data_IF_254278733285
#
_entry.id   IF_254278733285
#
_cell.length_a   1.000
_cell.length_b   1.000
_cell.length_c   1.000
_cell.angle_alpha   90.00
_cell.angle_beta   90.00
_cell.angle_gamma   90.00
#
_symmetry.space_group_name_H-M   'P 1'
#
loop_
_entity.id
_entity.type
_entity.pdbx_description
1 polymer ?
#
# COMPACT_ATOMS: atom_id res chain seq x y z
N UNK A 1 4.68 37.87 19.35
CA UNK A 1 5.34 36.48 20.05
C UNK A 1 6.79 36.37 19.07
N UNK A 2 7.60 36.12 19.96
CA UNK A 2 8.71 36.49 19.31
C UNK A 2 8.77 35.22 18.49
N UNK A 3 9.33 34.66 16.99
CA UNK A 3 9.33 33.78 16.87
C UNK A 3 10.60 33.09 16.73
N UNK A 4 11.52 33.67 17.27
CA UNK A 4 12.71 32.83 17.55
C UNK A 4 12.77 31.80 18.46
N UNK A 5 11.83 31.27 19.30
CA UNK A 5 11.88 30.49 20.32
C UNK A 5 11.51 29.36 19.60
N UNK A 6 12.89 28.15 19.05
CA UNK A 6 13.05 27.27 19.06
C UNK A 6 12.46 26.15 19.81
N UNK A 7 11.38 25.57 19.26
CA UNK A 7 10.16 24.99 20.76
C UNK A 7 11.73 23.23 20.96
N UNK A 8 12.28 24.01 21.97
CA UNK A 8 12.78 22.98 22.54
C UNK A 8 12.89 22.33 23.46
N UNK A 9 12.20 21.17 23.03
CA UNK A 9 11.37 20.07 24.28
C UNK A 9 12.61 19.66 25.10
N UNK A 10 12.26 19.81 26.66
CA UNK A 10 13.21 19.29 27.73
C UNK A 10 13.30 17.87 27.24
N UNK A 11 14.46 17.91 27.49
CA UNK A 11 14.89 15.72 27.30
C UNK A 11 13.86 15.33 27.82
N UNK A 12 13.59 14.46 27.81
CA UNK A 12 12.66 13.02 28.27
C UNK A 12 13.74 12.46 29.03
N UNK A 13 13.47 11.68 30.02
CA UNK A 13 14.03 11.19 31.11
C UNK A 13 13.71 9.62 30.27
N UNK A 14 14.26 8.42 30.88
CA UNK A 14 13.97 8.01 30.40
C UNK A 14 12.80 6.66 31.37
N UNK A 15 12.82 7.67 32.30
CA UNK A 15 11.26 6.74 33.12
C UNK A 15 10.15 7.41 32.18
N UNK A 16 10.08 8.58 32.02
CA UNK A 16 9.24 9.57 31.27
C UNK A 16 9.24 8.54 29.67
N UNK A 17 10.11 8.48 29.05
CA UNK A 17 9.96 7.41 28.03
C UNK A 17 9.24 6.04 27.96
N UNK A 18 9.65 5.54 29.67
CA UNK A 18 9.31 4.17 29.42
C UNK A 18 7.26 4.04 30.02
N UNK A 19 6.88 5.83 30.27
CA UNK A 19 5.27 5.40 30.84
C UNK A 19 4.56 6.05 29.28
N UNK A 20 5.67 6.93 28.46
CA UNK A 20 5.00 7.04 27.06
C UNK A 20 4.67 5.74 26.91
N UNK A 21 5.36 4.59 26.55
CA UNK A 21 5.04 3.04 26.18
C UNK A 21 5.09 3.28 24.36
N UNK A 22 3.99 2.59 23.90
CA UNK A 22 4.25 2.24 22.54
C UNK A 22 3.17 3.84 22.01
N UNK A 23 4.09 4.50 21.08
CA UNK A 23 3.05 5.76 20.52
C UNK A 23 2.80 5.95 18.93
N UNK A 24 2.09 6.99 18.55
CA UNK A 24 1.61 7.09 17.21
C UNK A 24 1.80 8.92 17.63
N UNK A 25 3.09 9.32 16.81
CA UNK A 25 2.90 10.94 16.57
C UNK A 25 2.92 11.50 15.15
N UNK A 26 2.83 12.72 15.05
CA UNK A 26 3.18 13.17 14.10
C UNK A 26 4.48 14.27 14.06
N UNK A 27 4.77 14.79 12.60
CA UNK A 27 5.45 15.64 12.66
C UNK A 27 5.02 16.98 11.42
N UNK A 28 4.98 18.23 11.86
CA UNK A 28 4.80 19.10 11.52
C UNK A 28 5.49 20.36 11.36
N UNK A 29 5.27 21.35 10.29
CA UNK A 29 6.24 22.71 9.59
C UNK A 29 5.69 23.73 10.62
N UNK A 30 6.80 23.77 11.49
CA UNK A 30 5.68 24.95 12.47
C UNK A 30 5.71 26.39 11.95
N UNK A 31 6.15 26.65 10.44
CA UNK A 31 5.46 27.58 9.85
C UNK A 31 4.37 27.73 9.59
N UNK A 32 3.88 26.42 8.91
CA UNK A 32 2.12 26.81 8.28
C UNK A 32 1.21 25.62 9.31
N UNK A 33 1.61 24.90 9.87
CA UNK A 33 1.37 23.76 10.89
C UNK A 33 0.95 22.65 10.25
N UNK A 34 1.64 22.40 8.84
CA UNK A 34 1.22 21.32 8.21
C UNK A 34 2.01 20.46 8.77
N UNK A 35 0.96 19.04 8.98
CA UNK A 35 1.46 17.77 9.41
C UNK A 35 1.99 17.11 7.84
N UNK A 36 3.28 16.79 7.70
CA UNK A 36 4.11 16.34 6.56
C UNK A 36 4.23 14.74 7.11
N UNK A 37 4.25 13.72 8.29
CA UNK A 37 4.43 12.69 8.53
C UNK A 37 3.91 12.24 9.92
N UNK A 38 3.14 11.17 9.71
CA UNK A 38 2.80 10.24 11.06
C UNK A 38 3.50 9.03 10.95
N UNK A 39 4.08 8.42 12.12
CA UNK A 39 4.83 7.43 12.65
C UNK A 39 4.55 6.76 13.86
N UNK A 40 4.36 5.90 14.28
CA UNK A 40 5.02 4.92 15.43
C UNK A 40 6.08 4.77 16.27
N UNK A 41 5.94 4.76 17.38
CA UNK A 41 7.24 4.77 17.94
C UNK A 41 7.29 3.78 19.62
N UNK A 42 8.08 3.77 19.81
CA UNK A 42 8.59 3.70 21.40
C UNK A 42 9.96 4.28 21.87
N UNK A 43 9.84 4.70 23.28
CA UNK A 43 11.01 5.05 23.53
C UNK A 43 11.45 6.54 22.62
N UNK A 44 12.46 6.96 22.52
CA UNK A 44 13.02 8.18 21.63
C UNK A 44 12.93 8.28 20.18
N UNK A 45 11.68 7.27 19.84
CA UNK A 45 12.17 6.95 18.43
C UNK A 45 11.89 8.61 17.58
N UNK A 46 10.67 8.85 18.51
CA UNK A 46 10.04 9.96 18.05
C UNK A 46 11.57 11.50 17.29
N UNK A 47 12.64 11.10 18.42
CA UNK A 47 13.81 12.65 18.13
C UNK A 47 14.83 11.81 17.04
N UNK A 48 14.85 10.52 16.63
CA UNK A 48 15.79 9.86 15.80
C UNK A 48 15.88 10.62 14.42
N UNK A 49 14.51 10.61 14.04
CA UNK A 49 14.35 11.36 12.57
C UNK A 49 15.19 12.85 12.03
N UNK A 50 14.99 13.51 13.47
CA UNK A 50 15.94 15.21 13.36
C UNK A 50 17.22 14.76 12.99
N UNK A 51 17.95 13.44 14.35
CA UNK A 51 19.39 12.84 13.94
C UNK A 51 19.61 12.12 12.98
N UNK A 52 18.55 11.79 11.83
CA UNK A 52 19.09 11.04 11.48
C UNK A 52 19.18 11.95 9.92
N UNK A 53 18.01 13.17 9.92
CA UNK A 53 18.29 14.25 8.30
C UNK A 53 19.42 14.77 8.91
N UNK A 54 20.31 15.03 9.73
CA UNK A 54 21.49 15.72 10.16
C UNK A 54 22.86 15.01 9.89
N UNK A 55 22.40 13.78 10.16
CA UNK A 55 23.52 12.61 9.82
C UNK A 55 23.63 12.70 8.09
N UNK A 56 22.39 11.87 7.68
CA UNK A 56 22.13 11.69 6.38
C UNK A 56 21.48 12.41 5.25
N UNK A 57 23.05 13.22 5.14
CA UNK A 57 22.80 14.41 4.17
C UNK A 57 22.07 14.13 2.43
N UNK A 58 22.51 12.75 1.86
CA UNK A 58 22.34 12.33 0.90
C UNK A 58 21.33 11.31 0.43
N UNK A 59 20.67 11.48 2.00
CA UNK A 59 19.50 10.72 2.13
C UNK A 59 17.84 11.61 1.33
N UNK A 60 17.95 10.99 0.01
CA UNK A 60 17.00 11.89 -0.84
C UNK A 60 14.97 11.67 0.08
N UNK A 61 15.18 11.12 0.91
CA UNK A 61 13.40 10.64 1.35
C UNK A 61 13.24 11.95 1.61
N UNK A 62 11.62 12.28 1.27
CA UNK A 62 10.89 13.15 1.28
C UNK A 62 10.62 14.16 2.69
N UNK A 63 10.73 12.73 3.38
CA UNK A 63 10.45 13.40 5.33
C UNK A 63 11.76 13.92 5.43
N UNK A 64 13.08 13.52 5.20
CA UNK A 64 14.35 13.60 5.40
C UNK A 64 14.44 15.07 4.99
N UNK A 65 14.34 15.00 3.72
CA UNK A 65 14.30 16.37 3.25
C UNK A 65 13.31 17.34 3.69
N UNK A 66 12.26 17.51 4.10
CA UNK A 66 11.15 17.92 4.64
C UNK A 66 11.83 18.51 5.92
N UNK A 67 12.21 17.34 6.85
CA UNK A 67 12.92 18.07 8.21
C UNK A 67 14.19 18.82 7.68
N UNK A 68 15.02 19.19 7.03
CA UNK A 68 16.17 19.77 6.50
C UNK A 68 15.74 21.29 6.15
N UNK A 69 14.64 21.27 5.17
CA UNK A 69 14.13 22.10 5.06
C UNK A 69 13.96 23.45 6.28
N UNK A 70 13.01 22.63 7.54
CA UNK A 70 12.38 23.19 8.16
C UNK A 70 13.67 23.78 9.21
N UNK A 71 15.10 23.06 9.02
CA UNK A 71 16.34 23.50 10.00
C UNK A 71 16.94 24.02 9.85
N UNK A 72 17.18 24.35 8.61
CA UNK A 72 18.03 25.17 7.70
C UNK A 72 16.98 26.83 7.36
N UNK A 73 15.85 26.67 7.90
CA UNK A 73 14.87 27.83 7.91
C UNK A 73 15.10 28.01 9.48
N UNK A 74 16.23 27.90 10.17
CA UNK A 74 15.91 28.30 11.61
C UNK A 74 14.68 27.91 12.40
N UNK A 75 14.15 26.27 12.20
CA UNK A 75 12.71 26.51 12.88
C UNK A 75 13.31 24.82 13.23
N UNK A 76 12.72 24.64 14.48
CA UNK A 76 12.61 23.02 14.57
C UNK A 76 11.26 22.15 14.31
N UNK A 77 11.43 21.43 14.12
CA UNK A 77 10.00 20.43 13.49
C UNK A 77 9.15 20.04 14.95
N UNK A 78 7.82 20.73 14.73
CA UNK A 78 6.70 20.03 15.99
C UNK A 78 6.59 18.93 15.62
N UNK A 79 6.60 18.59 17.23
CA UNK A 79 6.15 16.97 17.02
C UNK A 79 4.87 16.69 18.08
N UNK A 80 4.03 16.10 17.92
CA UNK A 80 2.75 16.26 18.50
C UNK A 80 2.27 13.97 18.72
N UNK A 81 2.47 14.05 20.14
CA UNK A 81 1.56 12.50 20.78
C UNK A 81 0.30 12.45 20.12
N UNK A 82 -0.19 11.75 19.01
CA UNK A 82 -1.51 11.43 18.71
C UNK A 82 -2.25 10.56 19.64
N UNK A 83 -1.43 9.52 20.01
CA UNK A 83 -1.84 8.31 20.88
C UNK A 83 -0.74 7.76 21.42
N UNK A 84 -0.90 7.43 22.88
CA UNK A 84 0.45 6.88 24.08
C UNK A 84 0.16 6.20 25.16
N UNK A 85 0.93 5.13 25.68
CA UNK A 85 0.60 3.83 26.28
C UNK A 85 -0.31 3.35 25.72
N UNK A 86 -0.11 2.85 24.65
CA UNK A 86 -0.46 1.83 23.45
C UNK A 86 0.13 0.66 23.86
N UNK A 87 -0.59 -0.38 24.02
CA UNK A 87 -0.36 -2.03 24.81
C UNK A 87 0.69 -2.66 24.30
N UNK A 88 0.65 -2.84 22.50
CA UNK A 88 2.01 -3.25 21.89
C UNK A 88 1.97 -2.69 20.96
N UNK A 89 3.15 -3.32 19.78
CA UNK A 89 3.68 -2.65 18.78
C UNK A 89 1.97 -3.19 17.65
N UNK A 90 1.37 -3.87 18.05
CA UNK A 90 -0.18 -4.05 16.51
C UNK A 90 -0.69 -2.80 16.87
N UNK A 91 -1.25 -2.75 18.14
CA UNK A 91 -1.82 -1.07 18.48
C UNK A 91 -1.80 -0.25 18.21
N UNK A 92 -0.56 0.05 18.23
CA UNK A 92 0.35 0.91 17.70
C UNK A 92 0.54 1.14 15.62
N UNK A 93 0.42 -0.08 15.30
CA UNK A 93 0.27 -0.56 14.51
C UNK A 93 -0.78 0.19 13.85
N UNK A 94 -2.06 -0.85 13.93
CA UNK A 94 -3.49 0.09 13.36
C UNK A 94 -3.67 1.23 14.03
N UNK A 95 -3.56 1.78 15.12
CA UNK A 95 -3.63 3.60 15.19
C UNK A 95 -2.85 4.12 14.01
N UNK A 96 -1.57 4.06 14.10
CA UNK A 96 -0.65 4.82 13.01
C UNK A 96 -1.24 5.33 11.80
N UNK A 97 -1.78 3.10 11.13
CA UNK A 97 -2.62 3.27 10.11
C UNK A 97 -3.54 3.90 9.77
N UNK A 98 -4.55 4.12 11.04
CA UNK A 98 -6.16 4.92 10.73
C UNK A 98 -5.70 6.39 10.61
N UNK A 99 -4.31 6.83 11.64
CA UNK A 99 -4.55 8.61 11.50
C UNK A 99 -3.95 8.66 10.00
N UNK A 100 -2.60 7.66 9.17
CA UNK A 100 -2.09 7.63 7.72
C UNK A 100 -3.27 7.86 6.92
N UNK A 101 -3.73 7.26 7.13
CA UNK A 101 -5.47 6.76 6.30
C UNK A 101 -6.68 8.18 6.14
N UNK A 102 -7.07 8.84 7.62
CA UNK A 102 -7.23 9.75 7.62
C UNK A 102 -6.77 10.96 7.18
N UNK A 103 -5.71 11.10 7.24
CA UNK A 103 -4.90 12.16 6.55
C UNK A 103 -5.23 12.03 4.92
N UNK A 104 -4.97 10.72 4.24
CA UNK A 104 -5.17 10.50 3.02
C UNK A 104 -6.46 11.05 2.31
N UNK A 105 -7.53 10.81 3.18
CA UNK A 105 -9.08 11.30 2.87
C UNK A 105 -8.92 12.56 3.10
N UNK A 106 -8.39 13.46 3.87
CA UNK A 106 -8.30 14.75 3.96
C UNK A 106 -7.94 15.31 2.62
N UNK A 107 -6.68 14.98 2.70
CA UNK A 107 -5.89 15.67 1.01
C UNK A 107 -6.57 15.42 -0.22
N UNK A 108 -7.62 14.18 -0.46
CA UNK A 108 -8.15 13.78 -1.28
C UNK A 108 -9.31 14.94 -1.28
N UNK A 109 -10.34 14.83 -0.18
CA UNK A 109 -11.07 16.10 -0.38
C UNK A 109 -10.66 17.20 -0.33
N UNK A 110 -9.98 17.70 0.42
CA UNK A 110 -9.32 19.25 0.61
C UNK A 110 -8.05 19.49 0.45
N UNK A 111 -7.76 19.10 -1.06
CA UNK A 111 -6.17 19.29 -1.41
C UNK A 111 -5.42 20.53 -0.98
N UNK A 112 -5.93 21.38 -1.10
CA UNK A 112 -5.47 22.53 -1.25
C UNK A 112 -5.32 23.31 0.85
N UNK A 113 -5.72 22.32 1.55
CA UNK A 113 -6.09 22.65 3.06
C UNK A 113 -4.56 21.35 3.44
N UNK A 114 -4.50 20.41 3.03
CA UNK A 114 -3.88 19.12 3.37
C UNK A 114 -3.52 18.86 2.45
N UNK A 115 -1.84 19.01 2.76
CA UNK A 115 -0.69 17.98 1.72
C UNK A 115 -0.53 16.63 1.96
N UNK A 116 -0.56 15.92 1.19
CA UNK A 116 0.35 14.74 1.01
C UNK A 116 1.24 14.15 2.19
N UNK A 117 1.21 13.36 3.22
CA UNK A 117 1.86 13.05 3.91
C UNK A 117 3.23 12.69 2.78
N UNK A 118 4.26 12.56 3.54
CA UNK A 118 5.63 12.12 3.37
C UNK A 118 6.10 10.49 3.50
N UNK A 119 5.03 9.99 4.14
CA UNK A 119 4.68 8.31 4.18
C UNK A 119 5.14 7.70 3.01
N UNK A 120 6.16 7.01 3.21
CA UNK A 120 6.44 6.15 1.86
C UNK A 120 5.75 4.97 1.61
N UNK A 121 4.93 3.58 2.47
CA UNK A 121 3.95 3.20 3.05
C UNK A 121 2.66 3.63 2.96
N UNK A 122 1.87 3.46 2.47
CA UNK A 122 0.46 2.93 2.73
C UNK A 122 0.59 2.03 3.71
N UNK A 123 -0.75 2.18 5.44
CA UNK A 123 -0.13 1.10 6.26
C UNK A 123 0.31 -0.08 5.81
N UNK A 124 1.07 -0.95 6.45
CA UNK A 124 1.24 -2.25 5.99
C UNK A 124 -0.16 -3.22 6.16
N UNK A 125 -0.44 -3.95 5.39
CA UNK A 125 -1.85 -4.77 5.92
C UNK A 125 -3.17 -4.29 5.06
N UNK A 126 -2.84 -3.29 4.35
CA UNK A 126 -4.68 -2.20 3.68
C UNK A 126 -5.09 -3.02 3.18
N UNK A 127 -5.03 -4.43 2.79
CA UNK A 127 -5.85 -5.35 2.38
C UNK A 127 -6.68 -6.02 2.84
N UNK A 128 -7.98 -5.34 2.97
CA UNK A 128 -9.47 -5.92 3.56
C UNK A 128 -9.79 -4.75 4.88
N UNK A 129 -8.60 -4.31 5.21
CA UNK A 129 -8.92 -3.19 6.77
C UNK A 129 -8.51 -1.16 6.53
N UNK A 130 -7.83 -1.11 5.43
CA UNK A 130 -7.72 0.43 4.96
C UNK A 130 -8.56 1.05 4.45
N UNK A 131 -8.53 2.48 4.36
CA UNK A 131 -10.18 3.30 3.98
C UNK A 131 -10.52 3.04 2.74
N UNK A 132 -11.55 2.82 3.08
CA UNK A 132 -12.76 2.62 1.94
C UNK A 132 -13.58 3.23 1.87
N UNK A 133 -14.26 3.09 0.63
CA UNK A 133 -15.43 4.48 0.84
C UNK A 133 -16.52 3.09 0.86
N UNK A 134 -17.63 3.73 1.32
CA UNK A 134 -18.73 3.26 2.14
C UNK A 134 -19.17 2.05 0.36
N UNK A 135 -19.43 2.81 -0.23
CA UNK A 135 -19.88 2.05 -1.85
C UNK A 135 -19.03 1.12 -2.22
N UNK A 136 -17.43 0.70 -2.02
CA UNK A 136 -16.74 -0.15 -2.32
C UNK A 136 -16.84 -0.95 -0.83
N UNK A 137 -17.05 -1.28 0.36
CA UNK A 137 -17.44 -1.87 1.48
C UNK A 137 -18.53 -2.51 1.19
N UNK A 138 -19.63 -2.11 0.56
CA UNK A 138 -20.85 -2.84 0.27
C UNK A 138 -20.48 -3.55 -1.18
N UNK A 139 -20.28 -3.04 -1.85
CA UNK A 139 -19.71 -4.20 -2.64
C UNK A 139 -18.98 -5.28 -2.54
N UNK A 140 -17.80 -4.81 -1.71
CA UNK A 140 -16.85 -5.91 -0.99
C UNK A 140 -17.24 -7.22 0.04
N UNK A 141 -18.64 -6.92 0.59
CA UNK A 141 -18.95 -7.58 1.62
C UNK A 141 -20.69 -8.51 1.51
N UNK A 142 -21.22 -7.43 0.03
CA UNK A 142 -22.01 -8.22 -0.33
C UNK A 142 -21.83 -8.74 -1.44
N UNK A 143 -20.93 -9.13 -2.03
CA UNK A 143 -20.67 -9.61 -3.38
C UNK A 143 -20.69 -11.28 -2.99
N UNK A 144 -21.58 -11.55 -4.04
CA UNK A 144 -22.12 -12.91 -4.24
C UNK A 144 -20.82 -14.15 -4.58
N UNK A 145 -20.81 -15.00 -3.68
CA UNK A 145 -19.85 -15.70 -4.60
C UNK A 145 -19.97 -16.16 -5.79
N UNK A 146 -18.65 -16.12 -6.50
CA UNK A 146 -18.13 -16.60 -7.65
C UNK A 146 -18.74 -18.11 -8.05
N UNK A 147 -19.07 -17.99 -9.25
CA UNK A 147 -20.11 -19.39 -9.61
C UNK A 147 -18.89 -20.54 -9.71
N UNK A 148 -18.88 -21.94 -9.59
CA UNK A 148 -17.71 -22.74 -9.76
C UNK A 148 -16.90 -22.30 -11.19
N UNK A 149 -15.60 -22.17 -10.92
CA UNK A 149 -14.63 -21.96 -11.89
C UNK A 149 -14.17 -23.49 -12.35
N UNK A 150 -14.93 -23.57 -13.65
CA UNK A 150 -14.21 -25.04 -14.48
C UNK A 150 -13.12 -25.10 -15.27
N UNK A 151 -12.98 -23.37 -15.63
CA UNK A 151 -11.63 -23.25 -16.68
C UNK A 151 -10.53 -22.80 -15.76
N UNK A 152 -9.61 -23.41 -16.66
CA UNK A 152 -7.90 -23.52 -16.13
C UNK A 152 -7.95 -22.05 -16.18
N UNK A 153 -7.59 -21.77 -14.57
CA UNK A 153 -7.54 -19.97 -14.28
C UNK A 153 -6.27 -19.72 -13.23
N UNK A 154 -5.67 -18.22 -13.86
CA UNK A 154 -4.59 -17.80 -12.37
C UNK A 154 -5.43 -16.98 -11.71
N UNK A 155 -5.71 -16.63 -10.90
CA UNK A 155 -5.71 -15.63 -10.22
C UNK A 155 -4.66 -14.62 -9.35
N UNK A 156 -4.56 -13.34 -9.84
CA UNK A 156 -3.87 -12.56 -9.48
C UNK A 156 -3.93 -11.63 -8.00
N UNK A 157 -3.52 -11.27 -7.20
CA UNK A 157 -3.75 -10.71 -6.03
C UNK A 157 -3.12 -9.52 -6.15
N UNK A 158 -4.35 -8.39 -6.26
CA UNK A 158 -3.67 -7.06 -6.13
C UNK A 158 -4.16 -5.86 -5.22
N UNK A 159 -4.46 -6.79 -4.18
CA UNK A 159 -5.00 -5.55 -3.09
C UNK A 159 -3.73 -4.52 -2.63
N UNK A 160 -2.74 -4.77 -3.12
CA UNK A 160 -2.17 -3.77 -2.71
C UNK A 160 -1.76 -2.31 -3.80
N UNK A 161 -1.93 -2.81 -4.66
CA UNK A 161 -2.12 -1.43 -5.73
C UNK A 161 -3.31 -1.36 -6.73
N UNK A 162 -4.43 -2.17 -6.09
CA UNK A 162 -5.61 -1.94 -6.56
C UNK A 162 -6.04 -0.45 -5.86
N UNK A 163 -6.76 0.65 -6.75
CA UNK A 163 -7.94 1.45 -6.10
C UNK A 163 -9.17 1.58 -7.05
N UNK A 164 -10.42 2.08 -6.44
CA UNK A 164 -11.60 2.03 -7.24
C UNK A 164 -11.58 2.99 -8.43
N UNK A 165 -10.49 3.90 -8.46
CA UNK A 165 -10.35 5.18 -9.37
C UNK A 165 -9.88 4.75 -10.85
N UNK A 166 -8.68 3.19 -10.36
CA UNK A 166 -7.97 2.87 -11.46
C UNK A 166 -8.38 2.33 -12.70
N UNK A 167 -7.88 2.88 -13.83
CA UNK A 167 -8.33 2.53 -15.49
C UNK A 167 -7.99 1.27 -15.84
N UNK A 168 -8.84 0.73 -16.95
CA UNK A 168 -8.91 -0.28 -17.11
C UNK A 168 -7.25 -0.85 -17.71
N UNK A 169 -6.47 0.07 -18.35
CA UNK A 169 -5.32 0.08 -18.62
C UNK A 169 -4.22 -0.29 -17.39
N UNK A 170 -4.93 0.65 -16.56
CA UNK A 170 -3.70 0.43 -15.15
C UNK A 170 -4.26 -0.91 -14.65
N UNK A 171 -5.20 -1.26 -14.43
CA UNK A 171 -5.80 -2.43 -13.80
C UNK A 171 -5.29 -4.08 -15.12
N UNK A 172 -5.38 -3.90 -16.43
CA UNK A 172 -4.60 -4.80 -16.72
C UNK A 172 -2.79 -4.57 -16.65
N UNK A 173 -2.31 -3.38 -16.77
CA UNK A 173 -0.75 -3.35 -16.55
C UNK A 173 -0.56 -3.71 -14.91
N UNK A 174 -0.87 -4.04 -14.33
CA UNK A 174 -0.88 -4.72 -13.15
C UNK A 174 -0.90 -5.77 -12.73
N UNK A 175 -2.17 -6.50 -13.40
CA UNK A 175 -2.21 -7.79 -13.81
C UNK A 175 -1.42 -8.41 -14.59
N UNK A 176 -0.88 -7.91 -15.94
CA UNK A 176 -0.59 -8.86 -16.65
C UNK A 176 0.96 -8.72 -16.46
N UNK A 177 1.39 -7.89 -15.30
CA UNK A 177 3.16 -7.78 -15.24
C UNK A 177 3.72 -7.68 -13.89
N UNK A 178 4.86 -8.77 -14.09
CA UNK A 178 6.10 -8.85 -12.99
C UNK A 178 5.70 -10.25 -12.16
N UNK A 179 5.01 -11.25 -12.58
CA UNK A 179 4.95 -12.28 -11.80
C UNK A 179 5.86 -13.00 -11.60
N UNK A 180 6.59 -13.78 -10.63
CA UNK A 180 7.44 -15.18 -10.67
C UNK A 180 6.74 -16.55 -10.71
N UNK A 181 6.03 -16.60 -11.77
CA UNK A 181 5.31 -17.98 -12.25
C UNK A 181 5.85 -19.02 -13.14
N UNK A 182 7.15 -19.43 -13.10
CA UNK A 182 7.90 -19.98 -13.51
C UNK A 182 7.24 -21.45 -13.74
N UNK A 183 6.68 -22.29 -12.92
CA UNK A 183 5.97 -23.86 -13.44
C UNK A 183 4.89 -23.52 -14.02
N UNK A 184 5.28 -25.23 -14.69
CA UNK A 184 4.41 -25.32 -16.14
C UNK A 184 2.85 -25.14 -16.13
N UNK A 185 2.20 -24.95 -14.76
CA UNK A 185 0.96 -25.23 -14.70
C UNK A 185 0.45 -23.53 -14.67
N UNK A 186 1.44 -22.54 -14.99
CA UNK A 186 0.83 -21.26 -15.89
C UNK A 186 0.93 -21.54 -17.95
N UNK A 187 1.18 -22.51 -17.89
CA UNK A 187 0.72 -22.69 -20.10
C UNK A 187 -0.35 -23.50 -19.72
N UNK A 188 -1.19 -23.98 -18.31
CA UNK A 188 -2.36 -24.51 -18.84
C UNK A 188 -3.42 -23.49 -18.65
N UNK A 189 -3.12 -22.51 -17.64
CA UNK A 189 -3.95 -21.03 -17.14
C UNK A 189 -4.43 -20.71 -19.03
N UNK A 190 -6.13 -20.26 -18.83
CA UNK A 190 -6.57 -19.65 -20.01
C UNK A 190 -7.16 -18.43 -19.74
N UNK A 191 -7.47 -17.93 -18.64
CA UNK A 191 -7.34 -16.71 -18.01
C UNK A 191 -6.62 -16.23 -16.65
N UNK A 192 -6.67 -15.06 -16.28
CA UNK A 192 -6.13 -14.71 -15.60
C UNK A 192 -7.59 -13.47 -14.71
N UNK A 193 -7.46 -13.65 -13.65
CA UNK A 193 -8.59 -13.05 -12.63
C UNK A 193 -7.81 -12.11 -12.01
N UNK A 194 -7.81 -10.52 -12.43
CA UNK A 194 -7.44 -9.51 -11.33
C UNK A 194 -8.18 -9.44 -10.43
N UNK A 195 -7.70 -9.55 -9.23
CA UNK A 195 -8.35 -10.07 -7.92
C UNK A 195 -7.99 -9.25 -6.74
N UNK A 196 -8.52 -8.06 -6.42
CA UNK A 196 -8.37 -7.28 -4.78
C UNK A 196 -10.01 -7.28 -3.68
N UNK A 197 -9.55 -7.15 -2.32
CA UNK A 197 -10.23 -7.78 -1.56
C UNK A 197 -11.30 -9.10 -1.70
N UNK A 198 -10.37 -10.46 -2.28
CA UNK A 198 -11.39 -10.99 -2.40
C UNK A 198 -12.61 -11.26 -3.56
N UNK A 199 -12.14 -9.96 -4.31
CA UNK A 199 -13.66 -9.15 -5.37
C UNK A 199 -12.46 -9.67 -7.05
N UNK A 200 -13.23 -10.18 -7.64
CA UNK A 200 -13.08 -10.57 -9.27
C UNK A 200 -13.37 -9.09 -9.87
N UNK A 201 -12.34 -8.28 -10.28
CA UNK A 201 -12.29 -6.64 -10.96
C UNK A 201 -12.19 -6.88 -11.99
N UNK A 202 -11.60 -8.06 -13.01
CA UNK A 202 -11.54 -7.54 -14.31
C UNK A 202 -11.08 -9.38 -14.37
N UNK A 203 -11.51 -9.70 -15.52
CA UNK A 203 -10.87 -11.35 -16.40
C UNK A 203 -10.09 -11.03 -17.86
N UNK A 204 -9.09 -11.50 -17.48
CA UNK A 204 -8.32 -11.46 -19.31
C UNK A 204 -7.94 -12.57 -19.70
N UNK A 205 -7.89 -12.87 -21.20
CA UNK A 205 -7.55 -14.42 -21.86
C UNK A 205 -5.54 -13.97 -21.72
N UNK A 206 -5.15 -15.58 -21.60
CA UNK A 206 -4.01 -15.42 -21.57
C UNK A 206 -3.54 -16.30 -22.51
N UNK A 207 -3.35 -15.22 -23.63
CA UNK A 207 -3.11 -15.88 -24.84
C UNK A 207 -1.31 -16.47 -24.95
N UNK A 208 -0.22 -15.85 -24.67
CA UNK A 208 1.04 -16.27 -24.52
C UNK A 208 1.67 -15.81 -23.33
N UNK A 209 2.96 -16.30 -23.05
CA UNK A 209 3.92 -15.84 -21.94
C UNK A 209 5.05 -15.51 -22.49
N UNK A 210 5.74 -14.15 -21.83
CA UNK A 210 7.12 -14.03 -22.42
C UNK A 210 8.07 -13.22 -20.77
N UNK A 211 8.44 -13.27 -20.85
CA UNK A 211 10.18 -12.78 -20.01
C UNK A 211 9.64 -10.89 -20.44
N UNK A 212 9.57 -10.76 -19.55
CA UNK A 212 9.64 -9.17 -18.65
C UNK A 212 11.05 -8.59 -19.40
N UNK A 213 10.31 -7.23 -20.17
CA UNK A 213 11.53 -6.62 -21.13
C UNK A 213 11.33 -4.80 -21.13
N UNK A 214 12.48 -4.22 -22.19
CA UNK A 214 11.53 -2.58 -21.73
C UNK A 214 10.48 -2.73 -22.90
N UNK A 215 9.35 -2.07 -22.82
CA UNK A 215 9.32 -0.97 -21.89
C UNK A 215 8.37 -1.53 -20.48
N UNK A 216 8.47 -2.47 -20.31
CA UNK A 216 7.23 -2.97 -19.67
C UNK A 216 7.23 -2.17 -18.14
N UNK A 217 6.20 -2.26 -17.48
CA UNK A 217 6.75 -1.74 -16.38
C UNK A 217 7.76 -2.33 -15.23
N UNK A 218 8.17 -1.13 -14.23
CA UNK A 218 9.41 -1.74 -13.49
C UNK A 218 10.61 -2.46 -13.63
N UNK A 219 10.82 -2.74 -15.58
CA UNK A 219 11.87 -3.81 -15.97
C UNK A 219 13.23 -3.58 -15.70
N UNK A 220 13.18 -2.36 -15.17
CA UNK A 220 14.90 -2.34 -14.66
C UNK A 220 15.06 -3.42 -13.13
N UNK A 221 13.97 -3.56 -12.35
CA UNK A 221 13.88 -4.43 -11.36
C UNK A 221 14.77 -5.93 -11.87
N UNK A 222 14.41 -6.33 -13.04
CA UNK A 222 15.10 -7.60 -13.56
C UNK A 222 16.60 -7.50 -13.96
N UNK A 223 16.90 -6.54 -13.94
CA UNK A 223 18.61 -6.65 -14.53
C UNK A 223 19.52 -6.55 -13.46
N UNK A 224 18.88 -6.99 -11.95
CA UNK A 224 19.52 -7.63 -10.54
C UNK A 224 19.27 -8.67 -10.28
N UNK A 225 18.30 -9.60 -11.25
CA UNK A 225 17.80 -10.46 -11.09
C UNK A 225 18.21 -11.89 -12.10
N UNK A 226 18.40 -12.73 -11.08
CA UNK A 226 19.10 -14.20 -12.33
C UNK A 226 18.06 -14.49 -13.35
N UNK A 227 16.81 -14.32 -13.07
CA UNK A 227 15.53 -14.94 -13.68
C UNK A 227 14.68 -13.64 -13.50
N UNK A 228 14.55 -13.63 -15.27
CA UNK A 228 13.44 -12.51 -15.50
C UNK A 228 12.00 -12.75 -14.95
N UNK A 229 11.29 -11.56 -14.47
CA UNK A 229 9.61 -11.52 -14.24
C UNK A 229 8.78 -11.91 -15.67
N UNK A 230 8.06 -12.86 -15.47
CA UNK A 230 7.07 -13.02 -16.95
C UNK A 230 5.71 -12.08 -16.56
N UNK A 231 5.72 -12.01 -17.99
CA UNK A 231 4.36 -10.82 -18.96
C UNK A 231 3.24 -12.59 -19.28
N UNK A 232 2.19 -11.88 -19.09
CA UNK A 232 1.30 -12.63 -19.96
C UNK A 232 0.93 -11.54 -21.13
N UNK A 233 0.13 -12.30 -22.25
CA UNK A 233 -0.54 -10.78 -23.28
C UNK A 233 -1.84 -11.53 -23.27
N UNK A 234 -2.91 -10.32 -23.57
CA UNK A 234 -3.64 -10.06 -24.14
C UNK A 234 -4.13 -9.50 -25.46
N UNK A 235 -4.79 -10.11 -26.34
CA UNK A 235 -5.18 -9.48 -27.45
C UNK A 235 -6.06 -8.63 -27.41
N UNK A 236 -6.62 -8.97 -26.44
CA UNK A 236 -8.10 -7.90 -26.45
C UNK A 236 -7.98 -6.78 -24.39
N UNK A 237 -6.81 -6.86 -24.37
CA UNK A 237 -6.14 -5.67 -23.55
C UNK A 237 -6.17 -3.88 -24.11
N UNK A 238 -6.64 -3.49 -23.09
CA UNK A 238 -7.08 -3.41 -21.76
C UNK A 238 -8.15 -4.02 -21.06
N UNK A 239 -9.25 -4.23 -22.01
CA UNK A 239 -10.67 -4.97 -21.87
C UNK A 239 -10.55 -5.80 -21.02
N UNK A 240 -11.91 -6.37 -20.50
CA UNK A 240 -11.81 -7.68 -19.59
C UNK A 240 -12.82 -8.28 -20.88
N UNK A 241 -12.33 -9.66 -20.58
CA UNK A 241 -12.89 -10.51 -21.32
C UNK A 241 -14.93 -11.06 -21.12
N UNK A 242 -15.16 -11.22 -21.90
CA UNK A 242 -16.53 -10.59 -22.11
C UNK A 242 -17.19 -12.26 -21.95
N UNK A 243 -16.51 -13.16 -21.94
CA UNK A 243 -16.94 -14.73 -21.93
C UNK A 243 -17.08 -14.98 -20.84
N UNK A 244 -15.94 -14.24 -19.65
CA UNK A 244 -15.68 -14.74 -18.73
C UNK A 244 -16.32 -13.33 -17.53
N UNK A 245 -16.87 -12.81 -18.02
CA UNK A 245 -17.73 -11.55 -17.31
C UNK A 245 -18.49 -11.39 -16.19
N UNK A 246 -18.88 -12.96 -16.15
CA UNK A 246 -20.07 -13.41 -15.15
C UNK A 246 -19.30 -13.70 -13.66
N UNK A 247 -17.91 -13.69 -13.92
CA UNK A 247 -17.42 -13.86 -12.62
C UNK A 247 -16.52 -12.33 -11.85
N UNK A 248 -16.72 -11.11 -13.22
CA UNK A 248 -16.59 -10.48 -12.43
C UNK A 248 -17.91 -9.22 -11.40
N UNK A 249 -16.41 -8.88 -10.52
CA UNK A 249 -17.74 -8.69 -8.80
C UNK A 249 -18.10 -9.53 -8.12
N UNK A 250 -17.45 -10.63 -8.54
CA UNK A 250 -17.80 -12.29 -7.77
C UNK A 250 -16.74 -12.05 -6.80
N UNK A 251 -16.59 -12.85 -5.14
CA UNK A 251 -15.82 -12.73 -3.98
C UNK A 251 -15.57 -14.42 -4.57
N UNK A 252 -14.24 -14.42 -4.74
CA UNK A 252 -13.21 -15.87 -4.45
C UNK A 252 -13.55 -16.59 -3.40
N UNK A 253 -13.41 -15.48 -2.06
CA UNK A 253 -13.71 -15.61 -0.85
C UNK A 253 -13.86 -17.47 -0.27
N UNK A 254 -15.22 -17.86 -0.76
CA UNK A 254 -15.08 -18.98 -0.68
C UNK A 254 -14.49 -20.13 -1.08
N UNK A 255 -14.03 -19.79 -2.16
CA UNK A 255 -12.53 -20.54 -2.61
C UNK A 255 -11.49 -20.68 -1.91
N UNK A 256 -11.02 -19.61 -1.60
CA UNK A 256 -9.85 -19.18 -0.66
C UNK A 256 -9.97 -19.82 0.96
N UNK A 257 -11.42 -20.12 1.27
CA UNK A 257 -11.60 -20.65 2.53
C UNK A 257 -11.72 -21.74 2.50
N UNK A 258 -12.52 -22.83 1.50
CA UNK A 258 -12.24 -24.06 1.20
C UNK A 258 -10.82 -24.44 1.36
N UNK A 259 -10.16 -24.19 0.72
CA UNK A 259 -8.29 -24.54 0.27
C UNK A 259 -7.61 -24.18 1.50
N UNK A 260 -8.15 -23.10 2.34
CA UNK A 260 -7.49 -22.16 3.73
C UNK A 260 -6.07 -21.83 3.14
N UNK A 261 -6.65 -21.19 2.16
CA UNK A 261 -5.91 -20.22 2.03
C UNK A 261 -5.39 -18.57 2.59
N UNK A 262 -4.73 -17.99 3.02
CA UNK A 262 -4.77 -16.74 3.64
C UNK A 262 -3.80 -15.88 3.38
N UNK A 263 -2.90 -15.98 2.39
CA UNK A 263 -1.59 -15.37 2.14
C UNK A 263 -1.41 -15.60 0.82
N UNK A 264 -2.05 -14.85 0.24
CA UNK A 264 -0.99 -15.27 -1.81
C UNK A 264 -0.78 -14.15 -2.54
N UNK A 265 0.08 -14.14 -3.46
CA UNK A 265 -0.05 -13.64 -4.43
C UNK A 265 -0.54 -13.97 -6.02
N UNK A 266 -0.45 -14.96 -5.96
CA UNK A 266 -1.33 -15.64 -7.28
C UNK A 266 -1.30 -17.15 -6.83
N UNK A 267 -2.68 -17.61 -7.41
CA UNK A 267 -3.04 -19.31 -7.57
C UNK A 267 -3.23 -19.97 -8.53
N UNK A 268 -3.08 -20.89 -8.82
CA UNK A 268 -3.72 -22.09 -10.26
C UNK A 268 -5.09 -22.61 -9.62
N UNK A 269 -5.92 -22.26 -10.00
CA UNK A 269 -7.17 -23.08 -9.93
C UNK A 269 -7.36 -23.80 -11.74
N UNK A 270 -7.56 -25.16 -11.46
CA UNK A 270 -7.59 -26.12 -12.28
C UNK A 270 -6.40 -26.30 -13.38
N UNK A 271 -5.61 -26.09 -13.11
CA UNK A 271 -3.97 -26.11 -14.04
C UNK A 271 -3.24 -27.34 -13.39
N UNK A 272 -4.09 -28.78 -13.47
CA UNK A 272 -3.42 -29.63 -12.98
C UNK A 272 -2.51 -30.21 -14.34
#
# INVERSE_FOLDING_TARGET
MNINDAITYPPFSKDAMRELGHYVYTLADPRNGHIFYVGKGVDDRWSQHVSEARKKLEDESLKLGKIREIEDAGFAVQVDFVRHQLGNHRDAFEAEASVIDTFKLLHRIMPEVFEPLTNKVSGHEVAGKGLMSANEASKMYNAEPAEEITEPVMLFNLARTWTPEMSDEALYTYTHNAWKCYGPARHKAKYAFAVSYNIVRAVYSIDRWRDRVAPDHNWEEDQISKKPRLVFECDHAPHSNKEMGQFVQRSVKPLLDSRNIKQWSFLYINCD
#
